data_IF_754077842115
#
_entry.id   IF_754077842115
#
_cell.length_a   1.000
_cell.length_b   1.000
_cell.length_c   1.000
_cell.angle_alpha   90.00
_cell.angle_beta   90.00
_cell.angle_gamma   90.00
#
_symmetry.space_group_name_H-M   'P 1'
#
loop_
_entity.id
_entity.type
_entity.pdbx_description
1 polymer ?
#
# COMPACT_ATOMS: atom_id res chain seq x y z
N UNK A 1 -3.80 17.76 13.97
CA UNK A 1 -4.54 16.95 13.17
C UNK A 1 -4.35 15.75 12.47
N UNK A 2 -3.87 15.99 10.89
CA UNK A 2 -3.57 14.72 10.30
C UNK A 2 -1.65 14.34 10.91
N UNK A 3 -0.49 14.93 11.45
CA UNK A 3 0.04 14.65 11.76
C UNK A 3 -0.19 14.16 12.76
N UNK A 4 -1.69 13.71 13.83
CA UNK A 4 -1.72 13.63 15.03
C UNK A 4 -2.51 12.14 14.82
N UNK A 5 -3.21 12.18 13.64
CA UNK A 5 -3.62 11.00 12.92
C UNK A 5 -2.47 9.62 12.58
N UNK A 6 -1.82 10.34 12.26
CA UNK A 6 -0.22 9.55 11.77
C UNK A 6 -0.09 9.25 12.63
N UNK A 7 0.62 9.75 13.73
CA UNK A 7 1.11 9.65 15.16
C UNK A 7 0.67 8.52 15.83
N UNK A 8 -0.91 8.48 15.86
CA UNK A 8 -1.32 6.98 16.67
C UNK A 8 -1.21 5.79 16.01
N UNK A 9 -1.56 5.51 14.55
CA UNK A 9 -1.62 4.21 13.59
C UNK A 9 -0.12 3.78 13.56
N UNK A 10 1.05 4.85 13.47
CA UNK A 10 2.49 4.83 13.44
C UNK A 10 3.03 3.88 14.72
N UNK A 11 3.59 2.84 14.60
CA UNK A 11 4.51 2.34 15.69
C UNK A 11 5.92 2.62 15.20
N UNK A 12 6.65 3.21 16.40
CA UNK A 12 7.89 4.26 15.97
C UNK A 12 8.81 3.15 15.82
N UNK A 13 9.61 2.75 14.89
CA UNK A 13 10.52 1.89 14.35
C UNK A 13 11.41 2.96 14.44
N UNK A 14 13.05 1.98 15.00
CA UNK A 14 14.56 2.97 14.77
C UNK A 14 14.82 3.58 13.75
N UNK A 15 13.85 3.55 12.51
CA UNK A 15 14.68 4.43 11.51
C UNK A 15 13.23 5.01 11.40
N UNK A 16 13.21 6.62 10.32
CA UNK A 16 11.77 6.51 10.01
C UNK A 16 10.80 6.51 9.09
N UNK A 17 9.74 5.33 9.34
CA UNK A 17 9.13 4.28 8.84
C UNK A 17 8.17 4.83 9.68
N UNK A 18 6.50 4.02 9.24
CA UNK A 18 5.17 4.12 9.33
C UNK A 18 4.97 2.72 8.77
N UNK A 19 4.51 1.59 9.88
CA UNK A 19 3.31 0.78 9.56
C UNK A 19 2.28 1.27 9.56
N UNK A 20 1.18 1.58 8.32
CA UNK A 20 -0.31 1.51 8.46
C UNK A 20 -0.79 0.40 8.11
N UNK A 21 -1.70 -0.21 8.93
CA UNK A 21 -2.93 -1.32 8.96
C UNK A 21 -4.44 -0.06 8.98
N UNK A 22 -5.04 -0.28 8.22
CA UNK A 22 -6.58 -0.02 8.13
C UNK A 22 -6.95 -0.73 8.53
N UNK A 23 -8.33 -0.90 9.58
CA UNK A 23 -8.94 -1.46 10.28
C UNK A 23 -8.90 -3.23 10.31
N UNK A 24 -8.88 -4.26 10.58
CA UNK A 24 -9.55 -5.55 11.31
C UNK A 24 -8.47 -6.22 9.77
N UNK A 25 -7.48 -6.14 9.85
CA UNK A 25 -6.16 -7.22 8.94
C UNK A 25 -5.60 -7.95 10.19
N UNK A 26 -5.47 -9.59 9.51
CA UNK A 26 -4.87 -10.75 10.40
C UNK A 26 -3.85 -10.23 9.91
N UNK A 27 -2.52 -9.98 11.06
CA UNK A 27 -1.31 -10.36 10.80
C UNK A 27 -0.44 -11.47 10.80
N UNK A 28 -0.29 -11.83 9.87
CA UNK A 28 0.23 -13.49 9.71
C UNK A 28 1.61 -12.86 9.59
N UNK A 29 2.26 -13.38 10.93
CA UNK A 29 3.37 -13.24 11.29
C UNK A 29 4.69 -12.07 11.10
N UNK A 30 4.59 -11.15 12.03
CA UNK A 30 5.49 -9.96 11.83
C UNK A 30 6.72 -10.43 11.95
N UNK A 31 6.85 -11.89 12.32
CA UNK A 31 8.64 -11.97 12.72
C UNK A 31 9.24 -11.96 10.86
N UNK A 32 8.57 -12.44 9.86
CA UNK A 32 8.81 -12.03 8.38
C UNK A 32 8.98 -10.82 8.25
N UNK A 33 8.21 -10.23 9.09
CA UNK A 33 8.70 -8.16 8.43
C UNK A 33 9.74 -7.66 8.43
N UNK A 34 10.69 -8.58 8.81
CA UNK A 34 12.03 -7.85 8.56
C UNK A 34 12.56 -8.40 6.87
N UNK A 35 12.03 -9.08 6.77
CA UNK A 35 13.00 -9.96 4.85
C UNK A 35 12.50 -8.66 4.10
N UNK A 36 11.24 -8.25 3.95
CA UNK A 36 11.04 -7.09 3.11
C UNK A 36 12.26 -5.92 3.12
N UNK A 37 12.44 -5.81 4.25
CA UNK A 37 12.97 -4.10 4.99
C UNK A 37 14.73 -4.69 4.85
N UNK A 38 14.99 -5.90 5.26
CA UNK A 38 16.38 -6.42 4.67
C UNK A 38 16.73 -6.36 3.22
N UNK A 39 15.91 -6.98 2.20
CA UNK A 39 16.35 -6.83 1.06
C UNK A 39 16.36 -5.32 0.62
N UNK A 40 15.19 -4.61 0.98
CA UNK A 40 15.49 -2.72 0.46
C UNK A 40 16.83 -2.31 1.13
N UNK A 41 17.65 -2.68 2.19
CA UNK A 41 18.73 -2.22 2.73
C UNK A 41 19.71 -3.08 1.92
N UNK A 42 19.45 -4.64 1.60
CA UNK A 42 20.80 -4.84 1.35
C UNK A 42 21.06 -4.52 -0.63
N UNK A 43 20.16 -4.28 -1.30
CA UNK A 43 19.97 -3.98 -2.34
C UNK A 43 20.05 -2.47 -2.86
N UNK A 44 20.12 -1.56 -1.83
CA UNK A 44 19.76 -0.13 -1.97
C UNK A 44 18.93 0.09 -2.25
N UNK A 45 17.45 -0.18 -2.41
CA UNK A 45 17.05 0.29 -2.68
C UNK A 45 15.94 1.74 -2.30
N UNK A 46 15.52 2.18 -3.59
CA UNK A 46 15.06 3.78 -2.83
C UNK A 46 13.41 3.23 -3.61
N UNK A 47 13.22 3.92 -2.26
CA UNK A 47 11.35 3.54 -1.92
C UNK A 47 10.56 4.39 -1.31
N UNK A 48 9.48 4.33 -1.25
CA UNK A 48 8.36 5.52 -0.81
C UNK A 48 7.58 4.67 -0.33
N UNK A 49 6.75 3.76 -0.79
CA UNK A 49 5.64 3.24 -0.19
C UNK A 49 6.03 1.40 -0.60
N UNK A 50 5.51 0.64 0.35
CA UNK A 50 5.75 -0.96 0.48
C UNK A 50 4.87 -1.53 0.72
N UNK A 51 4.16 -1.94 -0.30
CA UNK A 51 2.26 -2.74 0.15
C UNK A 51 2.89 -4.11 1.08
N UNK A 52 2.17 -4.36 2.19
CA UNK A 52 2.20 -5.43 3.20
C UNK A 52 1.54 -6.41 2.71
N UNK A 53 -0.16 -5.84 2.29
CA UNK A 53 -1.26 -6.64 1.88
C UNK A 53 -2.21 -5.48 1.08
N UNK A 54 -2.61 -6.35 0.15
CA UNK A 54 -3.95 -5.58 -0.72
C UNK A 54 -4.68 -6.53 -2.03
N UNK A 55 -5.35 -6.57 -3.00
CA UNK A 55 -6.15 -6.46 -3.63
C UNK A 55 -5.09 -6.79 -4.78
N UNK A 56 -4.87 -7.67 -5.13
CA UNK A 56 -3.66 -8.08 -6.75
C UNK A 56 -4.66 -8.06 -7.89
N UNK A 57 -4.40 -7.10 -9.07
CA UNK A 57 -5.91 -7.32 -9.96
C UNK A 57 -5.31 -8.24 -11.14
N UNK A 58 -3.74 -7.44 -11.06
CA UNK A 58 -2.50 -8.20 -12.28
C UNK A 58 -2.45 -9.18 -11.51
N UNK A 59 -2.12 -10.71 -12.78
CA UNK A 59 -0.97 -11.83 -12.34
C UNK A 59 0.21 -11.49 -12.79
N UNK A 60 1.10 -12.03 -12.06
CA UNK A 60 2.55 -12.22 -12.54
C UNK A 60 3.33 -10.42 -12.63
N UNK A 61 2.79 -10.19 -11.37
CA UNK A 61 3.89 -9.01 -11.17
C UNK A 61 5.32 -8.92 -11.14
N UNK A 62 6.22 -8.79 -12.05
CA UNK A 62 7.83 -8.93 -12.06
C UNK A 62 8.49 -8.34 -10.45
N UNK A 63 9.15 -9.44 -10.29
CA UNK A 63 10.31 -9.12 -9.37
C UNK A 63 11.12 -8.12 -9.31
N UNK A 64 11.38 -7.15 -8.51
CA UNK A 64 12.94 -6.43 -8.62
C UNK A 64 14.17 -7.00 -8.23
N UNK A 65 14.88 -6.68 -9.53
CA UNK A 65 16.04 -6.92 -9.86
C UNK A 65 16.95 -7.63 -8.34
N UNK A 66 17.36 -8.81 -8.10
CA UNK A 66 18.26 -9.43 -7.47
C UNK A 66 16.97 -9.59 -5.94
N UNK A 67 15.98 -9.56 -5.97
CA UNK A 67 14.93 -9.61 -4.82
C UNK A 67 14.34 -10.70 -5.04
N UNK A 68 13.67 -11.57 -4.11
CA UNK A 68 13.63 -12.85 -3.67
C UNK A 68 11.92 -12.49 -3.15
N UNK A 69 11.46 -11.24 -2.43
CA UNK A 69 10.32 -10.91 -1.66
C UNK A 69 9.86 -9.85 -1.88
N UNK A 70 10.30 -9.31 -3.15
CA UNK A 70 9.66 -7.83 -3.65
C UNK A 70 9.67 -7.62 -5.14
N UNK A 71 7.98 -7.28 -5.39
CA UNK A 71 7.76 -7.18 -6.75
C UNK A 71 6.97 -5.73 -7.20
N UNK A 72 7.25 -5.40 -8.78
CA UNK A 72 6.91 -4.10 -9.13
C UNK A 72 5.42 -4.32 -8.89
N UNK A 73 4.37 -3.18 -8.27
CA UNK A 73 2.96 -3.60 -8.06
C UNK A 73 2.23 -3.13 -8.93
N UNK A 74 1.20 -3.37 -9.87
CA UNK A 74 0.82 -2.87 -10.63
C UNK A 74 -1.02 -2.17 -9.73
N UNK A 75 -1.65 -1.85 -11.13
CA UNK A 75 -2.73 -1.68 -10.39
C UNK A 75 -3.60 -2.70 -9.34
N UNK A 76 -3.80 -1.80 -8.14
CA UNK A 76 -4.29 -2.71 -7.27
C UNK A 76 -5.50 -1.56 -6.29
N UNK A 77 -6.51 -2.74 -5.32
CA UNK A 77 -7.34 -2.28 -4.55
C UNK A 77 -7.02 -2.59 -2.97
N UNK A 78 -7.58 -1.86 -2.08
CA UNK A 78 -7.76 -2.32 -0.66
C UNK A 78 -6.70 -1.99 0.27
N UNK A 79 -6.02 -1.69 -0.14
CA UNK A 79 -4.61 -1.06 0.66
C UNK A 79 -4.33 -1.86 2.04
N UNK A 80 -4.78 -2.84 1.97
CA UNK A 80 -5.18 -3.46 3.56
C UNK A 80 -3.60 -3.23 4.86
N UNK A 81 -2.53 -3.26 4.11
CA UNK A 81 -1.26 -2.22 5.03
C UNK A 81 -0.11 -2.10 4.30
N UNK A 82 0.38 -1.45 4.72
CA UNK A 82 1.72 -0.74 3.74
C UNK A 82 2.81 0.02 5.13
N UNK A 83 4.04 -0.11 4.73
CA UNK A 83 4.92 0.60 4.97
C UNK A 83 5.38 1.73 4.05
N UNK A 84 5.57 3.21 5.02
CA UNK A 84 5.74 4.28 3.90
C UNK A 84 7.12 4.83 4.60
N UNK A 85 7.82 5.79 3.67
CA UNK A 85 8.54 6.56 3.90
C UNK A 85 8.54 7.93 4.50
N UNK A 86 9.40 8.67 4.91
CA UNK A 86 8.70 10.25 5.06
C UNK A 86 8.75 10.94 3.82
N UNK A 87 9.86 10.78 2.87
CA UNK A 87 9.99 11.15 1.72
C UNK A 87 8.45 11.06 0.88
N UNK A 88 8.30 9.44 1.07
CA UNK A 88 6.90 9.16 0.25
C UNK A 88 5.25 9.87 0.56
N UNK A 89 5.89 9.96 2.08
CA UNK A 89 4.58 10.74 2.83
C UNK A 89 4.44 12.31 2.24
N UNK A 90 5.98 12.78 2.47
CA UNK A 90 5.85 14.20 1.62
C UNK A 90 5.47 13.95 0.41
N UNK A 91 5.78 13.37 -0.65
CA UNK A 91 5.39 13.62 -1.79
C UNK A 91 3.48 13.24 -2.43
N UNK A 92 3.09 12.42 -1.60
CA UNK A 92 1.41 12.48 -1.34
C UNK A 92 1.20 13.44 -0.66
N UNK A 93 1.46 14.34 0.30
CA UNK A 93 1.20 15.14 1.03
C UNK A 93 1.41 17.14 -0.06
N UNK A 94 2.29 16.74 -0.70
CA UNK A 94 2.48 17.48 -1.57
C UNK A 94 1.34 17.98 -2.60
N UNK A 95 0.71 16.80 -2.38
CA UNK A 95 -0.20 17.09 -3.76
C UNK A 95 -2.03 17.37 -3.39
N UNK A 96 -1.69 18.04 -2.37
CA UNK A 96 -2.91 18.51 -1.55
C UNK A 96 -4.60 17.84 -1.36
N UNK A 97 -4.23 16.47 -1.04
CA UNK A 97 -5.38 15.65 -0.96
C UNK A 97 -6.37 15.77 -0.12
N UNK A 98 -6.59 16.35 0.53
CA UNK A 98 -7.52 17.33 1.17
C UNK A 98 -8.41 17.93 0.20
N UNK A 99 -8.02 19.14 -0.65
CA UNK A 99 -8.43 19.66 -1.51
C UNK A 99 -8.45 18.97 -2.72
N UNK A 100 -8.06 17.49 -3.24
CA UNK A 100 -8.36 16.76 -4.39
C UNK A 100 -9.15 15.44 -3.67
N UNK A 101 -10.25 15.12 -3.06
CA UNK A 101 -10.56 14.11 -2.36
C UNK A 101 -10.34 12.98 -3.42
N UNK A 102 -9.95 11.98 -2.96
CA UNK A 102 -10.25 10.72 -3.72
C UNK A 102 -9.74 9.77 -2.74
N UNK A 103 -10.43 7.95 -2.93
CA UNK A 103 -9.87 7.14 -2.23
C UNK A 103 -8.52 6.73 -2.47
N UNK A 104 -8.00 6.31 -1.35
CA UNK A 104 -6.83 5.75 -1.16
C UNK A 104 -5.86 4.53 -2.19
N UNK A 105 -7.15 3.96 -2.56
CA UNK A 105 -7.05 2.88 -3.61
C UNK A 105 -6.60 3.20 -4.99
N UNK A 106 -7.43 4.21 -5.17
CA UNK A 106 -7.14 4.72 -6.64
C UNK A 106 -5.91 5.66 -6.54
N UNK A 107 -5.75 6.61 -5.76
CA UNK A 107 -4.89 7.58 -5.06
C UNK A 107 -3.88 6.95 -5.38
N UNK A 108 -3.23 6.36 -4.71
CA UNK A 108 -1.73 5.20 -4.32
C UNK A 108 -1.95 4.77 -6.08
N UNK A 109 -2.15 4.04 -6.45
CA UNK A 109 -1.81 3.93 -8.12
C UNK A 109 -1.47 5.14 -8.96
N UNK A 110 -2.53 6.58 -8.67
CA UNK A 110 -2.56 7.18 -9.12
C UNK A 110 -0.70 7.36 -8.97
N UNK A 111 -0.52 7.98 -7.86
CA UNK A 111 0.71 8.23 -7.65
C UNK A 111 2.15 7.84 -8.47
N UNK A 112 1.84 6.58 -8.20
CA UNK A 112 3.29 5.98 -8.60
C UNK A 112 2.53 5.28 -10.12
N UNK A 113 2.12 5.81 -10.71
CA UNK A 113 1.52 6.43 -12.55
C UNK A 113 0.78 4.50 -13.06
N UNK A 114 -0.03 3.73 -12.69
CA UNK A 114 -0.23 2.58 -12.41
C UNK A 114 -1.57 2.59 -12.48
N UNK A 115 -2.62 3.35 -12.69
CA UNK A 115 -3.89 3.61 -12.51
C UNK A 115 -4.38 3.42 -14.03
N UNK A 116 -5.21 3.04 -14.08
CA UNK A 116 -6.08 2.79 -15.83
C UNK A 116 -6.46 4.32 -16.57
N UNK A 117 -7.61 5.06 -15.19
CA UNK A 117 -8.29 5.86 -15.63
C UNK A 117 -7.09 6.97 -15.61
N UNK A 118 -6.67 7.50 -16.77
CA UNK A 118 -6.15 8.67 -17.42
C UNK A 118 -6.23 10.12 -17.02
N UNK A 119 -7.94 9.90 -17.57
CA UNK A 119 -8.33 10.90 -16.67
C UNK A 119 -8.65 11.53 -15.51
N UNK A 120 -8.61 10.42 -14.67
CA UNK A 120 -8.14 11.07 -13.02
C UNK A 120 -7.31 11.39 -13.09
N UNK A 121 -5.59 10.79 -13.10
CA UNK A 121 -4.27 11.21 -13.11
C UNK A 121 -3.79 12.27 -13.60
N UNK A 122 -4.65 13.07 -14.39
CA UNK A 122 -4.36 14.09 -14.94
C UNK A 122 -4.40 15.51 -13.91
N UNK A 123 -4.89 15.09 -12.42
CA UNK A 123 -4.65 16.07 -11.58
C UNK A 123 -3.83 15.57 -10.59
N UNK A 124 -2.92 15.04 -10.63
CA UNK A 124 -1.98 14.96 -10.17
C UNK A 124 -0.49 14.32 -10.21
N UNK A 125 0.40 15.49 -10.11
CA UNK A 125 2.17 15.92 -10.82
C UNK A 125 2.50 16.45 -9.48
N UNK A 126 3.91 15.67 -9.58
CA UNK A 126 4.60 14.39 -10.24
C UNK A 126 3.89 13.13 -9.44
N UNK A 127 3.79 12.23 -10.48
CA UNK A 127 3.72 10.87 -9.93
C UNK A 127 4.93 9.66 -10.38
N UNK A 128 5.52 10.45 -9.14
CA UNK A 128 7.08 9.70 -9.10
C UNK A 128 7.22 8.69 -7.75
N UNK A 129 6.19 8.28 -7.16
CA UNK A 129 5.97 7.64 -6.03
C UNK A 129 6.68 6.16 -6.25
N UNK A 130 7.89 5.52 -6.10
CA UNK A 130 8.51 4.52 -5.76
C UNK A 130 8.09 3.55 -4.96
N UNK A 131 7.25 2.45 -5.94
CA UNK A 131 6.31 1.72 -5.19
C UNK A 131 6.77 -0.17 -4.95
N UNK A 132 6.56 -0.67 -4.36
CA UNK A 132 7.19 -2.15 -4.03
C UNK A 132 5.84 -2.87 -3.48
N UNK A 133 6.11 -4.09 -4.07
CA UNK A 133 4.93 -5.17 -3.14
C UNK A 133 5.38 -6.16 -2.37
N UNK A 134 5.29 -6.66 -0.69
CA UNK A 134 5.67 -8.11 -1.05
C UNK A 134 5.09 -9.37 -1.75
N UNK A 135 5.90 -10.17 -2.04
CA UNK A 135 5.58 -11.27 -2.50
C UNK A 135 6.45 -12.54 -1.61
N UNK A 136 5.67 -13.34 -0.80
CA UNK A 136 4.21 -13.23 -0.29
C UNK A 136 3.61 -12.35 0.50
N UNK A 137 2.06 -11.85 0.08
CA UNK A 137 1.79 -10.91 1.04
C UNK A 137 1.67 -11.52 2.64
N UNK A 138 1.81 -10.44 3.03
CA UNK A 138 2.16 -10.75 5.12
C UNK A 138 0.75 -10.01 5.29
N UNK A 139 -0.19 -9.21 4.75
CA UNK A 139 -1.18 -9.15 5.56
C UNK A 139 -1.82 -9.19 4.42
N UNK A 140 -3.61 -9.97 4.74
CA UNK A 140 -4.72 -9.77 4.40
C UNK A 140 -5.90 -9.75 5.12
N UNK A 141 -7.31 -9.69 4.74
CA UNK A 141 -8.30 -9.98 5.45
C UNK A 141 -8.56 -10.69 6.10
N UNK A 142 -9.52 -10.35 7.38
CA UNK A 142 -9.99 -11.67 7.42
C UNK A 142 -10.90 -12.11 7.61
N UNK A 143 -11.61 -11.24 6.48
CA UNK A 143 -12.80 -11.95 5.97
C UNK A 143 -12.89 -11.82 4.20
N UNK A 144 -13.37 -12.33 3.84
CA UNK A 144 -13.78 -12.18 1.90
C UNK A 144 -15.26 -11.99 1.94
N UNK A 145 -15.14 -11.63 0.62
CA UNK A 145 -17.00 -11.78 0.14
C UNK A 145 -17.38 -13.45 0.23
N UNK A 146 -18.31 -13.45 0.61
CA UNK A 146 -19.02 -14.56 0.86
C UNK A 146 -18.50 -15.41 1.94
N UNK A 147 -17.79 -15.10 3.19
CA UNK A 147 -17.47 -15.30 3.85
C UNK A 147 -18.79 -15.41 5.15
N UNK A 148 -19.13 -16.26 6.17
CA UNK A 148 -19.81 -16.02 7.42
C UNK A 148 -19.63 -14.81 7.76
N UNK A 149 -20.53 -13.94 8.37
CA UNK A 149 -20.26 -12.55 8.99
C UNK A 149 -19.11 -11.61 7.89
N UNK A 150 -19.57 -11.88 6.43
CA UNK A 150 -18.37 -10.40 5.51
C UNK A 150 -19.28 -9.48 5.62
N UNK A 151 -19.23 -8.51 5.81
CA UNK A 151 -20.03 -7.01 5.91
C UNK A 151 -18.96 -6.14 5.27
N UNK A 152 -19.61 -5.13 4.58
CA UNK A 152 -18.79 -4.44 3.65
C UNK A 152 -19.40 -3.15 3.19
N UNK A 153 -18.71 -2.58 3.14
CA UNK A 153 -18.99 -0.52 2.66
C UNK A 153 -18.72 -0.48 1.08
N UNK A 154 -17.82 -1.50 0.76
CA UNK A 154 -17.23 -1.25 -0.17
C UNK A 154 -17.40 -2.10 -1.64
N UNK A 155 -18.12 -3.18 -1.50
CA UNK A 155 -18.47 -4.23 -2.65
C UNK A 155 -19.68 -4.49 -2.24
N UNK A 156 -20.38 -4.73 -3.58
CA UNK A 156 -22.02 -5.51 -3.60
C UNK A 156 -21.70 -6.77 -3.01
N UNK A 157 -23.05 -7.40 -2.47
CA UNK A 157 -23.27 -8.51 -1.94
C UNK A 157 -23.62 -9.20 -3.40
N UNK A 158 -23.07 -9.85 -3.51
CA UNK A 158 -23.62 -10.96 -4.96
C UNK A 158 -24.25 -11.87 -3.57
N UNK A 159 -25.45 -11.60 -4.63
CA UNK A 159 -26.33 -12.67 -4.34
C UNK A 159 -26.50 -13.68 -5.13
N UNK A 160 -26.40 -15.00 -4.63
CA UNK A 160 -25.80 -17.02 -5.54
C UNK A 160 -27.06 -16.50 -6.93
#
# INVERSE_FOLDING_TARGET
MFSELMSKQCQPLPHPQCVVQPDHALLAALSDSNAPRSEVKSLSLDWDLIYLGRKRLVKGEPFVTGSRHLVHPDYTYWTVGYMISIRGAKKLLAQEPLRNIMAVDEYLPIMFDKHPRKDWSQKFHPRDLKVYSVEPLVLEPTHFVGDKYYFTDTEPYQTP
#
